data_IF_865182214011
#
_entry.id   IF_865182214011
#
_cell.length_a   1.000
_cell.length_b   1.000
_cell.length_c   1.000
_cell.angle_alpha   90.00
_cell.angle_beta   90.00
_cell.angle_gamma   90.00
#
_symmetry.space_group_name_H-M   'P 1'
#
loop_
_entity.id
_entity.type
_entity.pdbx_description
1 polymer ?
#
# COMPACT_ATOMS: atom_id res chain seq x y z
N UNK A 1 55.88 38.52 -15.90
CA UNK A 1 54.68 38.01 -14.96
C UNK A 1 53.72 36.95 -15.49
N UNK A 2 53.65 35.68 -15.12
CA UNK A 2 53.22 34.56 -15.57
C UNK A 2 51.83 34.79 -14.60
N UNK A 3 50.62 35.03 -15.33
CA UNK A 3 49.61 34.84 -15.58
C UNK A 3 49.15 33.36 -14.78
N UNK A 4 49.16 32.84 -14.04
CA UNK A 4 47.96 31.31 -13.18
C UNK A 4 47.10 31.07 -14.01
N UNK A 5 47.24 29.75 -15.36
CA UNK A 5 46.07 29.35 -15.55
C UNK A 5 45.19 28.15 -14.38
N UNK A 6 44.05 29.34 -14.48
CA UNK A 6 43.32 28.42 -13.17
C UNK A 6 42.33 27.73 -13.67
N UNK A 7 42.79 26.38 -13.40
CA UNK A 7 41.78 24.87 -14.40
C UNK A 7 40.78 24.96 -13.30
N UNK A 8 39.44 25.16 -13.50
CA UNK A 8 38.28 24.87 -13.01
C UNK A 8 38.60 23.39 -13.00
N UNK A 9 38.71 22.53 -12.40
CA UNK A 9 38.17 20.88 -12.63
C UNK A 9 36.76 20.64 -12.55
N UNK A 10 35.93 20.74 -13.31
CA UNK A 10 34.03 20.54 -12.84
C UNK A 10 34.29 18.96 -13.49
N UNK A 11 34.55 18.72 -12.04
CA UNK A 11 33.82 16.93 -11.26
C UNK A 11 32.51 16.86 -11.96
N UNK A 12 32.46 16.47 -12.90
CA UNK A 12 31.05 16.12 -13.58
C UNK A 12 30.97 14.60 -12.76
N UNK A 13 30.16 14.12 -11.79
CA UNK A 13 29.82 13.02 -11.00
C UNK A 13 28.60 12.41 -11.85
N UNK A 14 28.78 11.36 -12.57
CA UNK A 14 27.14 10.60 -13.11
C UNK A 14 26.29 9.94 -11.64
N UNK A 15 25.01 10.40 -12.42
CA UNK A 15 24.08 9.88 -11.38
C UNK A 15 24.30 8.55 -11.75
N UNK A 16 24.70 7.67 -10.72
CA UNK A 16 24.00 5.99 -11.10
C UNK A 16 22.73 5.88 -10.43
N UNK A 17 22.26 5.48 -11.47
CA UNK A 17 20.75 4.92 -11.87
C UNK A 17 20.47 3.51 -10.36
N UNK A 18 19.85 3.28 -9.29
CA UNK A 18 19.77 2.54 -8.88
C UNK A 18 18.43 1.63 -9.61
N UNK A 19 18.94 0.64 -10.46
CA UNK A 19 17.90 0.14 -10.69
C UNK A 19 17.04 -0.83 -9.86
N UNK A 20 15.87 0.05 -10.04
CA UNK A 20 14.72 -0.70 -9.02
C UNK A 20 14.39 -2.16 -9.62
N UNK A 21 14.66 -3.18 -10.08
CA UNK A 21 14.41 -4.45 -9.80
C UNK A 21 12.34 -4.69 -9.62
N UNK A 22 11.53 -4.24 -10.23
CA UNK A 22 10.33 -4.70 -10.44
C UNK A 22 10.33 -6.15 -10.16
N UNK A 23 10.06 -6.84 -9.18
CA UNK A 23 9.74 -7.92 -8.80
C UNK A 23 8.44 -8.40 -8.97
N UNK A 24 7.97 -9.24 -10.05
CA UNK A 24 5.98 -9.57 -10.71
C UNK A 24 6.95 -10.60 -9.43
N UNK A 25 5.55 -10.90 -8.75
CA UNK A 25 4.84 -11.90 -8.18
C UNK A 25 3.36 -12.05 -8.19
N UNK A 26 3.14 -12.95 -8.76
CA UNK A 26 2.09 -13.29 -9.37
C UNK A 26 1.22 -14.32 -8.72
N UNK A 27 0.12 -14.17 -8.28
CA UNK A 27 -1.20 -14.91 -7.73
C UNK A 27 -1.67 -14.76 -6.48
N UNK A 28 -2.82 -14.65 -6.34
CA UNK A 28 -3.67 -15.00 -5.35
C UNK A 28 -5.00 -14.17 -5.53
N UNK A 29 -5.86 -14.82 -6.19
CA UNK A 29 -7.00 -14.85 -7.20
C UNK A 29 -8.34 -15.18 -6.03
N UNK A 30 -9.17 -14.23 -5.72
CA UNK A 30 -10.82 -14.73 -5.10
C UNK A 30 -11.89 -13.78 -5.49
N UNK A 31 -12.13 -14.93 -6.58
CA UNK A 31 -13.92 -13.38 -7.16
C UNK A 31 -14.94 -13.44 -6.00
N UNK A 32 -15.30 -12.16 -5.50
CA UNK A 32 -16.54 -11.68 -4.75
C UNK A 32 -17.23 -10.79 -5.83
N UNK A 33 -18.38 -12.02 -5.83
CA UNK A 33 -19.16 -11.02 -6.77
C UNK A 33 -20.32 -9.79 -6.08
N UNK A 34 -20.24 -8.77 -5.79
CA UNK A 34 -21.38 -7.85 -5.76
C UNK A 34 -21.50 -6.53 -6.24
N UNK A 35 -22.91 -6.81 -6.31
CA UNK A 35 -23.26 -5.64 -7.79
C UNK A 35 -23.13 -4.34 -7.23
N UNK A 36 -23.17 -3.34 -7.76
CA UNK A 36 -23.21 -1.73 -7.24
C UNK A 36 -22.60 -1.34 -8.73
N UNK A 37 -23.75 -1.37 -9.86
CA UNK A 37 -23.46 -0.13 -10.81
C UNK A 37 -23.20 1.49 -10.46
N UNK A 38 -22.39 1.62 -11.39
CA UNK A 38 -22.13 3.22 -11.86
C UNK A 38 -20.52 3.77 -12.35
N UNK A 39 -20.11 3.57 -13.64
CA UNK A 39 -19.18 3.92 -13.71
C UNK A 39 -18.42 3.76 -15.27
N UNK A 40 -18.70 4.35 -15.72
CA UNK A 40 -18.46 4.49 -17.38
C UNK A 40 -17.18 3.74 -17.98
N UNK A 41 -17.54 2.97 -18.91
CA UNK A 41 -15.99 2.41 -19.79
C UNK A 41 -15.59 3.70 -20.74
N UNK A 42 -14.36 4.02 -20.60
CA UNK A 42 -13.51 4.80 -21.40
C UNK A 42 -12.19 4.22 -21.40
N UNK A 43 -11.54 3.73 -22.38
CA UNK A 43 -10.34 3.06 -22.74
C UNK A 43 -9.22 3.66 -22.36
N UNK A 44 -8.46 3.04 -21.92
CA UNK A 44 -6.67 3.76 -22.25
C UNK A 44 -6.88 3.64 -23.24
N UNK A 45 -6.21 5.06 -23.38
CA UNK A 45 -5.20 5.40 -24.67
C UNK A 45 -4.94 6.96 -24.08
N UNK A 46 -3.84 7.09 -23.30
CA UNK A 46 -3.14 8.11 -22.92
C UNK A 46 -1.78 7.96 -23.72
N UNK A 47 -1.92 8.96 -24.79
CA UNK A 47 -0.44 8.47 -25.60
C UNK A 47 0.72 9.09 -24.76
N UNK A 48 1.62 7.61 -24.66
CA UNK A 48 3.08 8.18 -24.75
C UNK A 48 3.49 9.00 -26.08
N UNK A 49 3.50 10.25 -25.63
CA UNK A 49 4.25 10.66 -26.98
C UNK A 49 4.75 12.93 -25.76
N UNK A 50 5.91 12.44 -25.67
CA UNK A 50 6.45 13.78 -26.07
C UNK A 50 7.13 15.07 -24.95
N UNK A 51 8.13 15.07 -24.66
CA UNK A 51 8.47 16.47 -24.80
C UNK A 51 8.53 17.33 -23.18
N UNK A 52 9.72 16.62 -22.86
CA UNK A 52 9.85 18.16 -21.85
C UNK A 52 11.22 18.04 -21.01
N UNK A 53 12.15 17.31 -21.69
CA UNK A 53 13.51 17.78 -21.80
C UNK A 53 14.98 18.95 -22.66
N UNK A 54 13.92 20.14 -23.54
CA UNK A 54 15.17 20.35 -24.34
C UNK A 54 15.40 22.08 -23.82
N UNK A 55 14.22 22.53 -22.41
CA UNK A 55 14.04 23.78 -22.18
C UNK A 55 15.57 24.62 -21.19
N UNK A 56 16.03 23.69 -20.41
CA UNK A 56 16.69 24.46 -19.80
C UNK A 56 18.55 23.70 -20.36
N UNK A 57 18.64 22.72 -20.79
CA UNK A 57 19.72 22.50 -21.48
C UNK A 57 19.93 23.48 -22.62
N UNK A 58 19.30 24.06 -23.70
CA UNK A 58 19.35 25.18 -24.04
C UNK A 58 19.93 26.54 -23.33
N UNK A 59 19.25 26.97 -22.42
CA UNK A 59 19.57 28.05 -21.77
C UNK A 59 20.75 28.08 -21.34
N UNK A 60 21.31 26.97 -20.29
CA UNK A 60 22.64 26.56 -19.97
C UNK A 60 23.87 26.49 -21.25
N UNK A 61 23.36 26.34 -22.42
CA UNK A 61 24.10 26.33 -23.56
C UNK A 61 24.51 27.53 -24.00
N UNK A 62 23.51 28.41 -24.16
CA UNK A 62 23.26 29.10 -24.41
C UNK A 62 24.37 30.73 -23.56
N UNK A 63 24.00 30.37 -22.39
CA UNK A 63 24.88 31.35 -21.43
C UNK A 63 26.25 30.79 -21.44
N UNK A 64 26.66 29.70 -21.21
CA UNK A 64 28.52 29.05 -21.81
C UNK A 64 28.90 29.65 -22.96
N UNK A 65 27.81 29.79 -24.05
CA UNK A 65 28.36 30.26 -25.10
C UNK A 65 28.64 32.11 -24.84
N UNK A 66 27.98 32.73 -24.34
CA UNK A 66 27.89 34.19 -24.23
C UNK A 66 28.92 34.30 -23.25
N UNK A 67 29.43 33.10 -22.48
CA UNK A 67 30.44 33.88 -21.46
C UNK A 67 32.00 33.04 -21.83
N UNK A 68 31.71 32.14 -23.07
CA UNK A 68 33.31 31.92 -23.87
C UNK A 68 33.43 33.40 -24.82
N UNK A 69 32.19 33.79 -25.17
CA UNK A 69 32.47 35.01 -26.10
C UNK A 69 32.87 36.93 -25.33
N UNK A 70 32.37 36.20 -24.18
CA UNK A 70 32.56 37.35 -23.23
C UNK A 70 34.05 37.53 -22.68
N UNK A 71 34.91 36.03 -22.12
CA UNK A 71 36.25 35.97 -22.41
C UNK A 71 37.39 36.09 -23.40
N UNK A 72 36.52 35.66 -24.86
CA UNK A 72 37.36 35.94 -26.12
C UNK A 72 37.51 37.70 -26.10
N UNK A 73 36.43 38.54 -25.38
CA UNK A 73 36.63 39.98 -25.55
C UNK A 73 37.17 40.48 -24.16
N UNK A 74 37.49 39.76 -23.52
CA UNK A 74 38.06 40.31 -22.23
C UNK A 74 37.59 41.30 -21.35
N UNK A 75 35.83 40.89 -21.43
CA UNK A 75 34.53 41.56 -20.86
C UNK A 75 34.53 41.17 -19.39
N UNK A 76 34.88 41.34 -18.77
CA UNK A 76 35.22 41.15 -17.02
C UNK A 76 33.67 41.66 -16.42
N UNK A 77 33.29 42.48 -17.06
CA UNK A 77 31.64 43.04 -16.39
C UNK A 77 30.76 41.73 -16.90
N UNK A 78 30.88 41.33 -18.08
CA UNK A 78 29.54 40.18 -18.21
C UNK A 78 29.93 38.89 -17.60
N UNK A 79 31.25 38.49 -17.67
CA UNK A 79 32.02 37.16 -17.11
C UNK A 79 31.28 37.46 -15.67
N UNK A 80 31.00 38.42 -14.49
CA UNK A 80 30.51 38.67 -13.38
C UNK A 80 29.52 38.29 -13.26
N UNK A 81 28.32 38.55 -14.32
CA UNK A 81 27.08 38.41 -14.25
C UNK A 81 26.85 37.29 -14.09
N UNK A 82 27.11 36.87 -16.01
CA UNK A 82 26.95 35.47 -15.88
C UNK A 82 27.58 34.30 -15.07
N UNK A 83 28.57 34.38 -14.20
CA UNK A 83 28.77 33.79 -13.06
C UNK A 83 27.92 33.78 -12.12
N UNK A 84 27.59 34.94 -11.57
CA UNK A 84 26.28 35.45 -10.39
C UNK A 84 25.33 34.39 -10.76
N UNK A 85 24.73 34.48 -12.28
CA UNK A 85 23.70 33.83 -12.63
C UNK A 85 23.75 32.46 -12.75
N UNK A 86 24.92 31.80 -12.84
CA UNK A 86 24.99 30.52 -12.48
C UNK A 86 25.09 30.03 -11.60
N UNK A 87 25.46 30.84 -10.29
CA UNK A 87 25.51 30.72 -9.13
C UNK A 87 24.30 30.67 -8.64
N UNK A 88 23.45 31.61 -9.33
CA UNK A 88 22.13 31.61 -8.74
C UNK A 88 21.19 30.15 -8.82
N UNK A 89 21.47 29.82 -10.13
CA UNK A 89 20.74 28.66 -10.80
C UNK A 89 21.41 27.32 -9.71
N UNK A 90 22.50 27.31 -9.44
CA UNK A 90 23.44 26.41 -9.01
C UNK A 90 22.76 25.96 -7.24
N UNK A 91 22.46 27.41 -7.04
CA UNK A 91 21.40 27.58 -5.07
C UNK A 91 20.39 27.24 -5.41
N UNK A 92 19.36 27.60 -6.27
CA UNK A 92 17.97 27.34 -6.41
C UNK A 92 17.84 25.69 -6.78
N UNK A 93 19.00 25.27 -8.27
CA UNK A 93 18.86 23.30 -8.06
C UNK A 93 19.01 22.93 -6.70
N UNK A 94 20.16 22.91 -6.07
CA UNK A 94 20.34 22.90 -4.68
C UNK A 94 18.79 22.73 -3.84
N UNK A 95 18.09 23.74 -3.88
CA UNK A 95 17.01 24.26 -3.27
C UNK A 95 16.24 22.80 -3.46
N UNK A 96 15.85 22.84 -4.89
CA UNK A 96 14.99 21.73 -5.58
C UNK A 96 15.59 20.30 -5.04
N UNK A 97 16.60 20.13 -5.24
CA UNK A 97 17.32 18.54 -4.49
C UNK A 97 16.67 18.44 -3.55
N UNK A 98 17.22 19.48 -2.11
CA UNK A 98 16.69 19.01 -1.25
C UNK A 98 15.46 18.89 -0.82
N UNK A 99 14.61 19.77 -1.51
CA UNK A 99 12.96 19.51 -1.35
C UNK A 99 12.03 17.99 -2.14
N UNK A 100 12.82 17.96 -2.96
CA UNK A 100 12.29 16.49 -3.89
C UNK A 100 13.21 15.31 -2.89
N UNK A 101 14.20 15.13 -2.04
CA UNK A 101 14.94 14.63 -0.94
C UNK A 101 13.92 14.39 0.11
N UNK A 102 13.63 15.46 0.61
CA UNK A 102 12.68 15.34 1.57
C UNK A 102 11.23 14.96 1.48
N UNK A 103 10.79 14.97 0.34
CA UNK A 103 9.34 14.82 0.30
C UNK A 103 9.37 13.26 -0.32
N UNK A 104 10.31 12.80 -1.14
CA UNK A 104 10.63 11.50 -1.29
C UNK A 104 10.98 10.54 0.24
N UNK A 105 11.60 11.17 1.07
CA UNK A 105 11.87 10.64 2.79
C UNK A 105 10.02 10.31 2.81
N UNK A 106 9.55 11.69 2.84
CA UNK A 106 8.26 11.33 4.42
C UNK A 106 7.20 10.12 3.32
N UNK A 107 7.25 10.52 1.91
CA UNK A 107 6.24 9.84 0.94
C UNK A 107 6.98 7.90 1.12
N UNK A 108 8.52 7.66 1.39
CA UNK A 108 8.43 6.05 2.23
C UNK A 108 7.97 6.29 3.43
N UNK A 109 8.25 6.81 4.12
CA UNK A 109 7.41 6.87 5.95
C UNK A 109 6.28 6.70 5.94
N UNK A 110 5.48 6.95 4.85
CA UNK A 110 4.21 6.84 4.79
C UNK A 110 3.82 5.44 4.24
N UNK A 111 4.50 5.11 3.20
CA UNK A 111 4.13 3.86 2.42
C UNK A 111 4.66 2.87 3.91
N UNK A 112 5.40 2.70 4.17
CA UNK A 112 5.86 2.10 5.57
C UNK A 112 4.48 1.82 6.52
N UNK A 113 4.10 2.81 7.12
CA UNK A 113 3.14 3.24 8.10
C UNK A 113 1.99 2.53 7.30
N UNK A 114 2.01 2.76 6.12
CA UNK A 114 0.49 2.29 5.81
C UNK A 114 0.53 1.09 5.18
N UNK A 115 1.57 0.54 5.57
CA UNK A 115 1.66 -1.27 4.93
C UNK A 115 1.55 -2.03 6.70
N UNK A 116 2.05 -1.28 7.44
CA UNK A 116 2.43 -1.53 8.72
C UNK A 116 0.28 -1.59 9.19
N UNK A 117 -0.22 -0.47 9.24
CA UNK A 117 -1.38 -0.27 9.44
C UNK A 117 -2.45 -1.52 8.66
N UNK A 118 -1.89 -1.64 7.62
CA UNK A 118 -2.89 -2.50 7.04
C UNK A 118 -2.41 -4.26 7.03
N UNK A 119 -1.82 -4.47 7.53
CA UNK A 119 -0.90 -5.65 8.23
C UNK A 119 -1.71 -5.63 9.57
N UNK A 120 -1.76 -5.05 10.29
CA UNK A 120 -2.89 -4.91 11.69
C UNK A 120 -4.22 -5.14 11.60
N UNK A 121 -4.83 -4.36 10.37
CA UNK A 121 -5.69 -4.43 10.17
C UNK A 121 -6.65 -6.07 9.64
N UNK A 122 -5.98 -6.42 8.99
CA UNK A 122 -5.70 -8.01 8.83
C UNK A 122 -5.46 -8.99 9.37
N UNK A 123 -4.41 -8.80 10.69
CA UNK A 123 -4.58 -9.15 11.51
C UNK A 123 -5.82 -9.12 12.73
N UNK A 124 -6.42 -7.64 13.02
CA UNK A 124 -7.49 -7.67 13.60
C UNK A 124 -8.76 -8.81 12.88
N UNK A 125 -8.82 -8.48 11.55
CA UNK A 125 -9.77 -9.55 10.99
C UNK A 125 -9.57 -10.64 10.93
N UNK A 126 -8.46 -11.35 11.17
CA UNK A 126 -8.41 -12.88 11.15
C UNK A 126 -9.00 -12.66 12.77
N UNK A 127 -8.52 -12.28 13.85
CA UNK A 127 -8.82 -12.52 15.10
C UNK A 127 -9.99 -12.09 14.99
N UNK A 128 -10.98 -11.38 15.44
CA UNK A 128 -12.07 -11.20 14.99
C UNK A 128 -13.05 -12.28 14.56
N UNK A 129 -12.81 -13.14 13.35
CA UNK A 129 -13.36 -13.83 12.75
C UNK A 129 -13.24 -15.47 13.63
N UNK A 130 -11.89 -15.49 14.32
CA UNK A 130 -11.75 -16.64 14.90
C UNK A 130 -12.83 -16.45 16.07
N UNK A 131 -12.57 -15.11 16.88
CA UNK A 131 -13.24 -14.85 18.20
C UNK A 131 -14.68 -14.96 17.73
N UNK A 132 -15.25 -14.76 16.69
CA UNK A 132 -16.72 -14.72 16.64
C UNK A 132 -17.16 -16.08 16.29
N UNK A 133 -16.11 -16.87 15.40
CA UNK A 133 -16.57 -18.58 15.71
C UNK A 133 -16.44 -19.32 16.91
N UNK A 134 -15.39 -19.14 17.27
CA UNK A 134 -15.11 -19.29 19.14
C UNK A 134 -16.72 -19.11 19.86
N UNK A 135 -16.96 -17.76 19.81
CA UNK A 135 -18.25 -17.25 20.55
C UNK A 135 -19.57 -18.14 19.72
N UNK A 136 -19.93 -18.22 18.93
CA UNK A 136 -21.04 -19.08 18.63
C UNK A 136 -20.80 -20.84 18.97
N UNK A 137 -19.62 -21.18 18.65
CA UNK A 137 -19.41 -22.59 19.68
C UNK A 137 -19.68 -22.79 20.75
N UNK A 138 -19.33 -21.81 21.75
CA UNK A 138 -19.13 -21.94 23.00
C UNK A 138 -21.07 -21.50 23.28
N UNK A 139 -21.85 -20.69 22.42
CA UNK A 139 -22.81 -20.16 23.11
C UNK A 139 -23.68 -21.70 22.34
N UNK A 140 -23.19 -22.79 21.63
CA UNK A 140 -24.07 -23.61 20.93
C UNK A 140 -24.30 -25.31 22.26
N UNK A 141 -22.09 -24.61 22.81
CA UNK A 141 -22.14 -25.82 23.82
C UNK A 141 -23.36 -25.13 25.02
N UNK A 142 -23.11 -24.21 25.86
CA UNK A 142 -24.18 -23.96 26.52
C UNK A 142 -25.55 -23.68 26.45
N UNK A 143 -26.15 -23.78 25.17
CA UNK A 143 -27.36 -23.98 24.76
C UNK A 143 -27.58 -25.65 24.73
N UNK A 144 -26.94 -26.48 24.32
CA UNK A 144 -27.47 -27.90 24.84
C UNK A 144 -26.75 -28.40 25.81
N UNK A 145 -25.94 -27.83 26.62
CA UNK A 145 -25.77 -28.05 28.05
C UNK A 145 -27.09 -27.44 29.07
N UNK A 146 -27.71 -26.14 28.32
CA UNK A 146 -29.14 -25.85 29.18
C UNK A 146 -30.32 -27.25 28.83
N UNK A 147 -30.12 -27.84 27.71
CA UNK A 147 -30.85 -28.70 27.38
C UNK A 147 -30.75 -30.11 28.02
N UNK A 148 -29.72 -30.76 28.28
CA UNK A 148 -29.23 -31.86 28.91
C UNK A 148 -30.48 -31.95 30.34
N UNK A 149 -31.03 -31.45 31.31
CA UNK A 149 -31.44 -31.36 32.22
C UNK A 149 -32.94 -31.64 32.14
N UNK A 150 -33.40 -31.04 30.21
CA UNK A 150 -35.22 -31.53 30.05
C UNK A 150 -34.73 -32.49 29.07
N UNK A 151 -34.16 -33.53 28.38
CA UNK A 151 -33.70 -34.85 28.15
C UNK A 151 -33.77 -35.71 29.40
N UNK A 152 -32.99 -35.39 30.05
CA UNK A 152 -32.38 -36.56 31.42
C UNK A 152 -34.48 -36.67 32.35
N UNK A 153 -34.94 -35.42 32.05
CA UNK A 153 -36.36 -35.54 32.74
C UNK A 153 -37.07 -36.36 31.73
N UNK A 154 -37.20 -36.20 30.85
CA UNK A 154 -37.85 -37.40 29.77
C UNK A 154 -37.74 -38.55 30.06
N UNK A 155 -35.98 -38.88 30.29
CA UNK A 155 -35.60 -40.18 30.17
C UNK A 155 -36.03 -40.93 31.59
N UNK A 156 -35.82 -39.83 32.65
CA UNK A 156 -36.53 -40.29 34.12
C UNK A 156 -37.87 -40.53 34.09
N UNK A 157 -39.06 -39.49 33.26
CA UNK A 157 -40.51 -39.88 33.39
C UNK A 157 -40.41 -41.37 32.66
N UNK A 158 -39.84 -41.54 31.64
CA UNK A 158 -39.61 -42.98 30.59
C UNK A 158 -39.90 -44.21 31.68
N UNK A 159 -38.81 -44.38 32.44
CA UNK A 159 -37.98 -45.27 32.96
C UNK A 159 -39.21 -45.08 34.61
N UNK A 160 -40.17 -44.13 35.07
CA UNK A 160 -41.21 -44.52 35.69
C UNK A 160 -42.76 -44.70 35.68
N UNK A 161 -42.96 -44.98 33.99
CA UNK A 161 -43.76 -45.15 33.67
C UNK A 161 -44.26 -46.99 34.14
N UNK A 162 -44.85 -47.18 35.52
CA UNK A 162 -45.33 -48.59 35.30
C UNK A 162 -46.50 -48.75 34.76
N UNK A 163 -46.33 -49.78 33.89
CA UNK A 163 -47.90 -50.48 33.03
C UNK A 163 -48.68 -51.17 34.16
N UNK A 164 -49.55 -51.14 34.47
CA UNK A 164 -50.08 -52.33 35.30
C UNK A 164 -51.69 -52.90 34.67
N UNK A 165 -51.88 -52.04 33.59
CA UNK A 165 -52.54 -53.13 32.54
C UNK A 165 -52.53 -53.44 31.13
N UNK A 166 -52.56 -54.94 30.61
CA UNK A 166 -52.12 -55.70 29.66
C UNK A 166 -52.85 -54.54 28.27
N UNK A 167 -54.05 -53.44 28.66
CA UNK A 167 -54.39 -52.03 27.46
C UNK A 167 -53.11 -51.14 27.59
N UNK A 168 -52.55 -50.59 28.51
CA UNK A 168 -51.56 -49.99 28.82
C UNK A 168 -50.00 -49.69 28.18
N UNK A 169 -49.89 -51.56 28.11
CA UNK A 169 -48.61 -52.41 27.56
C UNK A 169 -48.62 -52.16 26.26
N UNK A 170 -50.01 -52.56 25.41
CA UNK A 170 -50.03 -52.47 24.41
C UNK A 170 -50.03 -50.91 23.50
N UNK A 171 -50.19 -49.96 24.24
CA UNK A 171 -49.90 -48.87 24.25
C UNK A 171 -48.70 -48.13 24.04
N UNK A 172 -48.07 -48.68 25.24
CA UNK A 172 -46.55 -47.87 25.69
C UNK A 172 -45.79 -48.62 24.40
N UNK A 173 -46.27 -49.58 24.00
CA UNK A 173 -44.93 -50.55 22.96
C UNK A 173 -45.28 -50.27 21.83
N UNK A 174 -46.40 -49.76 21.43
CA UNK A 174 -46.51 -49.15 20.10
C UNK A 174 -45.89 -47.63 19.75
N UNK A 175 -45.78 -46.78 20.89
CA UNK A 175 -45.55 -45.54 21.10
C UNK A 175 -43.37 -45.61 20.54
N UNK A 176 -42.92 -46.69 21.43
CA UNK A 176 -41.37 -47.03 21.24
C UNK A 176 -41.12 -47.50 20.20
N UNK A 177 -41.78 -47.69 19.67
CA UNK A 177 -41.31 -48.75 18.17
C UNK A 177 -41.23 -47.78 16.78
N UNK A 178 -41.37 -46.10 17.38
CA UNK A 178 -41.11 -45.61 15.99
C UNK A 178 -39.89 -45.08 16.00
#
# INVERSE_FOLDING_TARGET
>A
MMMKKCLIFIKFTAPKGDNVQLMDSSDGAVSVEDSTSDGEESGTSIDDEGDAEEKPVSAIIASLQLYKEALASNDESKVAEIESFLKYIEDEKIGLEKKVASLSEELSAEKVRILRISADFENFRKRTDRERISLVTNAQGEVVESLLPVVDNFERAKTQIKVETEGEEKINNSYQSI
#
